data_IF_965629173066
#
_entry.id   IF_965629173066
#
_cell.length_a   1.000
_cell.length_b   1.000
_cell.length_c   1.000
_cell.angle_alpha   90.00
_cell.angle_beta   90.00
_cell.angle_gamma   90.00
#
_symmetry.space_group_name_H-M   'P 1'
#
loop_
_entity.id
_entity.type
_entity.pdbx_description
1 polymer ?
#
# COMPACT_ATOMS: atom_id res chain seq x y z
N UNK A 1 2.61 15.66 -0.56
CA UNK A 1 2.13 16.89 -0.78
C UNK A 1 3.08 17.95 -1.40
N UNK A 2 4.37 18.63 -1.48
CA UNK A 2 5.13 19.42 -2.46
C UNK A 2 5.30 18.87 -3.86
N UNK A 3 5.61 17.40 -3.86
CA UNK A 3 6.04 16.57 -4.72
C UNK A 3 4.78 17.01 -6.18
N UNK A 4 3.80 16.81 -5.48
CA UNK A 4 2.53 16.62 -6.16
C UNK A 4 1.90 18.08 -6.82
N UNK A 5 2.47 19.03 -5.68
CA UNK A 5 2.26 20.05 -6.20
C UNK A 5 2.85 20.78 -7.07
N UNK A 6 3.80 20.51 -7.85
CA UNK A 6 4.79 20.92 -8.31
C UNK A 6 4.98 19.67 -9.88
N UNK A 7 4.17 18.62 -9.70
CA UNK A 7 4.23 17.69 -10.66
C UNK A 7 3.02 17.32 -10.73
N UNK A 8 2.01 18.03 -10.88
CA UNK A 8 0.38 17.70 -11.00
C UNK A 8 -0.06 16.68 -11.93
N UNK A 9 0.60 16.16 -13.07
CA UNK A 9 -0.03 15.37 -13.77
C UNK A 9 1.26 13.79 -13.67
N UNK A 10 2.15 14.16 -13.19
CA UNK A 10 3.16 12.84 -13.14
C UNK A 10 2.51 12.23 -11.85
N UNK A 11 2.53 10.49 -12.86
CA UNK A 11 2.46 8.93 -12.11
C UNK A 11 3.47 9.11 -10.85
N UNK A 12 2.42 9.71 -9.60
CA UNK A 12 3.73 9.08 -8.20
C UNK A 12 3.54 7.64 -7.74
N UNK A 13 3.96 6.81 -6.98
CA UNK A 13 4.04 6.18 -5.76
C UNK A 13 4.87 6.65 -5.00
N UNK A 14 4.64 5.70 -3.65
CA UNK A 14 5.29 5.39 -2.84
C UNK A 14 5.93 4.44 -2.51
N UNK A 15 7.10 4.35 -2.07
CA UNK A 15 7.62 2.94 -0.77
C UNK A 15 7.74 3.60 1.03
N UNK A 16 7.09 2.44 0.98
CA UNK A 16 6.98 2.57 2.69
C UNK A 16 8.19 1.50 3.65
N UNK A 17 8.77 0.77 2.59
CA UNK A 17 9.15 -0.33 3.29
C UNK A 17 9.23 -0.56 4.61
N UNK A 18 7.27 -1.09 5.05
CA UNK A 18 7.09 -2.04 6.11
C UNK A 18 7.01 -0.92 7.63
N UNK A 19 7.45 0.46 6.98
CA UNK A 19 7.71 1.70 8.02
C UNK A 19 6.02 1.54 8.88
N UNK A 20 5.49 1.29 8.45
CA UNK A 20 3.58 1.91 9.07
C UNK A 20 3.50 0.22 9.96
N UNK A 21 1.93 0.32 10.61
CA UNK A 21 0.89 -0.41 11.11
C UNK A 21 -0.15 -0.32 11.04
N UNK A 22 -1.13 -1.26 11.33
CA UNK A 22 -2.47 -0.51 10.90
C UNK A 22 -3.02 0.50 12.42
N UNK A 23 -1.95 0.34 13.10
CA UNK A 23 -2.50 1.69 13.70
C UNK A 23 -2.67 3.32 13.06
N UNK A 24 -1.52 3.26 12.03
CA UNK A 24 -1.37 4.19 11.11
C UNK A 24 -2.38 4.86 10.32
N UNK A 25 -3.70 3.70 9.69
CA UNK A 25 -4.83 3.73 8.85
C UNK A 25 -5.30 4.83 9.04
N UNK A 26 -5.36 6.07 9.76
CA UNK A 26 -5.88 7.40 9.57
C UNK A 26 -4.45 8.62 8.74
N UNK A 27 -3.04 7.86 9.26
CA UNK A 27 -1.93 8.33 8.40
C UNK A 27 -2.07 8.41 6.98
N UNK A 28 -2.45 7.08 6.40
CA UNK A 28 -2.37 6.80 5.59
C UNK A 28 -3.35 6.96 4.60
N UNK A 29 -4.84 7.11 5.25
CA UNK A 29 -5.93 7.37 4.42
C UNK A 29 -5.26 8.72 3.58
N UNK A 30 -4.48 9.47 4.37
CA UNK A 30 -4.49 11.02 3.57
C UNK A 30 -3.65 10.91 2.44
N UNK A 31 -3.18 9.86 2.76
CA UNK A 31 -2.22 9.62 1.11
C UNK A 31 -3.18 9.62 0.06
N UNK A 32 -4.82 9.56 -0.08
CA UNK A 32 -5.64 9.41 -1.10
C UNK A 32 -5.78 10.59 -1.75
N UNK A 33 -5.63 11.27 -0.85
CA UNK A 33 -5.24 13.07 -1.37
C UNK A 33 -4.85 13.06 -2.64
N UNK A 34 -3.83 12.64 -2.94
CA UNK A 34 -2.53 12.63 -3.51
C UNK A 34 -2.44 11.59 -4.96
N UNK A 35 -3.33 10.84 -5.42
CA UNK A 35 -3.71 10.56 -6.44
C UNK A 35 -2.22 9.67 -6.65
N UNK A 36 -2.12 8.70 -6.07
CA UNK A 36 -0.90 7.83 -6.37
C UNK A 36 -1.09 6.42 -7.01
N UNK A 37 -0.21 5.98 -8.00
CA UNK A 37 -0.65 5.05 -8.60
C UNK A 37 -0.77 3.54 -7.69
N UNK A 38 0.05 3.70 -6.56
CA UNK A 38 0.20 2.90 -5.24
C UNK A 38 1.29 2.93 -4.32
N UNK A 39 0.84 2.14 -2.61
CA UNK A 39 1.79 2.23 -2.13
C UNK A 39 2.35 1.18 -1.61
N UNK A 40 3.79 0.89 -1.95
CA UNK A 40 4.75 -0.21 -2.18
C UNK A 40 4.85 -0.26 -0.34
N UNK A 41 4.60 -1.71 -0.03
CA UNK A 41 5.01 -2.11 1.21
C UNK A 41 4.42 -1.68 2.84
N UNK A 42 3.52 -1.08 2.94
CA UNK A 42 3.60 0.00 3.41
C UNK A 42 3.34 -0.76 5.27
N UNK A 43 3.08 -2.20 5.44
CA UNK A 43 3.06 -2.79 6.61
C UNK A 43 4.19 -3.95 6.67
N UNK A 44 4.74 -4.58 7.66
CA UNK A 44 5.45 -5.64 7.75
C UNK A 44 5.03 -6.83 6.49
N UNK A 45 6.15 -7.80 6.11
CA UNK A 45 6.21 -8.37 4.89
C UNK A 45 5.76 -9.61 5.36
N UNK A 46 5.37 -10.03 6.52
CA UNK A 46 4.52 -11.14 7.27
C UNK A 46 3.39 -10.75 7.21
N UNK A 47 2.72 -10.02 7.17
CA UNK A 47 1.28 -9.55 7.49
C UNK A 47 0.33 -9.21 6.39
N UNK A 48 0.55 -10.48 5.85
CA UNK A 48 -0.59 -10.58 4.34
C UNK A 48 -1.76 -10.26 4.85
N UNK A 49 -2.56 -10.73 5.78
CA UNK A 49 -3.75 -10.35 6.24
C UNK A 49 -4.01 -8.97 6.75
N UNK A 50 -2.90 -8.35 7.47
CA UNK A 50 -3.03 -6.98 7.78
C UNK A 50 -3.31 -6.16 6.68
N UNK A 51 -2.53 -6.53 5.84
CA UNK A 51 -2.35 -5.19 4.09
C UNK A 51 -3.81 -5.63 3.35
N UNK A 52 -4.52 -6.75 3.14
CA UNK A 52 -6.03 -6.66 3.28
C UNK A 52 -7.04 -6.03 4.01
N UNK A 53 -6.61 -5.48 5.12
CA UNK A 53 -7.23 -4.89 5.85
C UNK A 53 -7.50 -3.54 5.98
N UNK A 54 -6.51 -3.35 5.69
CA UNK A 54 -5.73 -1.70 5.09
C UNK A 54 -5.86 -1.44 3.88
N UNK A 55 -5.67 -2.35 2.80
CA UNK A 55 -6.61 -2.19 1.66
C UNK A 55 -7.69 -1.71 1.28
N UNK A 56 -8.84 -2.76 2.13
CA UNK A 56 -10.46 -2.23 1.96
C UNK A 56 -10.67 -0.71 2.72
N UNK A 57 -9.79 0.05 3.49
CA UNK A 57 -10.04 1.32 4.23
C UNK A 57 -9.00 2.59 3.43
N UNK A 58 -8.41 2.02 1.93
CA UNK A 58 -7.46 3.10 1.15
C UNK A 58 -8.17 3.25 -0.03
N UNK A 59 -8.57 3.95 -0.58
CA UNK A 59 -8.58 4.34 -2.53
C UNK A 59 -7.65 3.72 -2.99
N UNK A 60 -6.05 4.09 -3.02
CA UNK A 60 -5.11 4.58 -3.31
C UNK A 60 -4.55 2.23 -3.17
N UNK A 61 -4.13 1.83 -4.70
CA UNK A 61 -4.06 0.71 -4.64
C UNK A 61 -2.68 0.07 -3.58
N UNK A 62 -2.24 -0.95 -3.16
CA UNK A 62 -1.09 -0.93 -2.26
C UNK A 62 -0.53 -2.56 -3.03
N UNK A 63 0.92 -2.24 -3.24
CA UNK A 63 1.52 -3.01 -3.93
C UNK A 63 2.19 -3.79 -2.96
N UNK A 64 2.49 -5.17 -2.87
CA UNK A 64 3.31 -6.22 -2.46
C UNK A 64 4.28 -6.56 -2.88
N UNK A 65 5.70 -5.94 -2.04
CA UNK A 65 7.03 -6.96 -2.67
C UNK A 65 7.64 -7.83 -1.62
N UNK A 66 8.15 -7.74 -0.45
CA UNK A 66 8.44 -9.01 -0.11
C UNK A 66 7.67 -9.73 0.62
N UNK A 67 6.44 -9.10 0.59
CA UNK A 67 5.40 -10.32 1.29
C UNK A 67 5.15 -10.97 0.09
N UNK A 68 5.45 -11.22 -1.06
CA UNK A 68 4.73 -11.95 -2.09
C UNK A 68 6.09 -12.92 -2.55
N UNK A 69 6.85 -13.36 -1.91
CA UNK A 69 8.07 -14.49 -1.74
C UNK A 69 7.95 -16.49 -2.84
N UNK A 70 6.47 -16.52 -2.98
CA UNK A 70 6.21 -17.77 -3.46
C UNK A 70 5.01 -17.34 -4.08
N UNK A 71 4.61 -18.77 -4.80
CA UNK A 71 3.17 -19.01 -5.60
C UNK A 71 2.42 -18.88 -5.01
N UNK A 72 2.45 -19.35 -3.57
CA UNK A 72 1.57 -19.62 -2.40
C UNK A 72 1.14 -18.46 -1.99
N UNK A 73 1.80 -17.19 -1.59
CA UNK A 73 1.96 -16.58 -0.88
C UNK A 73 1.11 -15.28 -2.21
N UNK A 74 1.63 -15.42 -3.53
CA UNK A 74 0.73 -14.73 -4.30
C UNK A 74 -0.74 -14.90 -4.76
N UNK A 75 -1.05 -16.28 -5.01
CA UNK A 75 -2.45 -16.82 -4.49
C UNK A 75 -3.06 -16.55 -3.18
N UNK A 76 -2.59 -16.33 -2.08
CA UNK A 76 -3.54 -15.94 -0.82
C UNK A 76 -3.75 -14.52 -0.92
N UNK A 77 -2.74 -13.57 -1.36
CA UNK A 77 -2.62 -12.24 -1.63
C UNK A 77 -4.06 -11.90 -2.36
N UNK A 78 -4.37 -12.57 -3.69
CA UNK A 78 -5.12 -12.20 -4.63
C UNK A 78 -6.36 -12.90 -3.82
N UNK A 79 -6.62 -13.90 -3.01
CA UNK A 79 -7.86 -14.48 -2.68
C UNK A 79 -8.34 -13.33 -1.51
N UNK A 80 -7.30 -13.05 -0.70
CA UNK A 80 -7.67 -12.04 0.75
C UNK A 80 -7.95 -10.48 0.11
N UNK A 81 -7.78 -10.07 -1.08
CA UNK A 81 -6.90 -8.61 -1.87
C UNK A 81 -6.82 -7.32 -0.77
N UNK A 82 -5.17 -8.53 -1.00
CA UNK A 82 -4.53 -7.57 0.42
C UNK A 82 -3.09 -6.90 -0.92
N UNK A 83 -3.43 -6.16 -2.20
CA UNK A 83 -3.08 -5.54 -2.72
C UNK A 83 -4.31 -5.12 -3.95
#
# INVERSE_FOLDING_TARGET
RAVREKLPDVPLMVDANSAYSLQDIEHLKKLDEYNLIMIEQPLAHDDIIDHAKLQRQLQTPICLDESVYSFETAKKAIELGSG
#
